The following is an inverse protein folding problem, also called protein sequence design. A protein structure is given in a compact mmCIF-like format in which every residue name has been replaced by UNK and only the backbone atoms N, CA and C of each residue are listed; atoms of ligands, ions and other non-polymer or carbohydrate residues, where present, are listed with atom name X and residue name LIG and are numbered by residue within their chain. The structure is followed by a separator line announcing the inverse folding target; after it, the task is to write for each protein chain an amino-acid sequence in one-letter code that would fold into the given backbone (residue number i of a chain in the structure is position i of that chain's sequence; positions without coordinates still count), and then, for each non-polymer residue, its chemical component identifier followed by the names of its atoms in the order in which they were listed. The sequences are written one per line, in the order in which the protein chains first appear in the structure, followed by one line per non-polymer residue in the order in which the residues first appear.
data_IF_092093882743
#
_entry.id   IF_092093882743
#
_cell.length_a   1.000
_cell.length_b   1.000
_cell.length_c   1.000
_cell.angle_alpha   90.00
_cell.angle_beta   90.00
_cell.angle_gamma   90.00
#
_symmetry.space_group_name_H-M   'P 1'
#
loop_
_entity.id
_entity.type
_entity.pdbx_description
1 polymer ?
#
# COMPACT_ATOMS: atom_id res chain seq x y z
N UNK A 1 -10.80 -8.10 49.19
CA UNK A 1 -11.72 -9.03 48.31
C UNK A 1 -12.03 -8.11 46.99
N UNK A 2 -11.38 -8.54 46.07
CA UNK A 2 -11.69 -8.03 44.82
C UNK A 2 -13.03 -8.92 44.61
N UNK A 3 -13.84 -8.06 44.11
CA UNK A 3 -15.13 -8.40 43.88
C UNK A 3 -14.94 -9.21 41.77
N UNK A 4 -15.98 -10.17 42.03
CA UNK A 4 -15.42 -10.92 40.80
C UNK A 4 -16.32 -9.96 39.70
N UNK A 5 -17.22 -9.25 39.34
CA UNK A 5 -17.14 -8.24 38.62
C UNK A 5 -16.00 -7.54 37.76
N UNK A 6 -15.30 -7.03 39.05
CA UNK A 6 -14.16 -6.34 38.52
C UNK A 6 -12.99 -7.46 37.63
N UNK A 7 -12.98 -8.41 37.36
CA UNK A 7 -12.54 -9.75 36.82
C UNK A 7 -13.15 -9.90 35.79
N UNK A 8 -14.18 -10.10 35.49
CA UNK A 8 -15.45 -9.92 34.28
C UNK A 8 -14.98 -8.26 33.27
N UNK A 9 -14.68 -7.41 34.17
CA UNK A 9 -14.49 -6.61 33.68
C UNK A 9 -13.30 -6.11 32.73
N UNK A 10 -12.32 -6.39 33.29
CA UNK A 10 -10.73 -7.09 32.96
C UNK A 10 -10.84 -7.67 31.66
N UNK A 11 -11.34 -8.83 31.77
CA UNK A 11 -11.27 -9.12 30.51
C UNK A 11 -12.35 -9.11 29.16
N UNK A 12 -13.23 -8.73 29.37
CA UNK A 12 -14.11 -8.05 28.30
C UNK A 12 -13.58 -6.47 27.82
N UNK A 13 -12.42 -6.31 28.86
CA UNK A 13 -11.77 -5.06 28.24
C UNK A 13 -10.86 -5.63 27.33
N UNK A 14 -10.08 -6.65 27.44
CA UNK A 14 -8.77 -7.55 26.94
C UNK A 14 -9.49 -7.61 25.36
N UNK A 15 -10.36 -8.25 25.46
CA UNK A 15 -11.06 -9.00 24.47
C UNK A 15 -11.12 -8.09 23.61
N UNK A 16 -12.04 -7.04 23.83
CA UNK A 16 -11.95 -6.13 22.89
C UNK A 16 -11.15 -5.00 22.26
N UNK A 17 -9.41 -5.37 23.30
CA UNK A 17 -8.66 -4.58 22.72
C UNK A 17 -7.65 -5.23 21.54
N UNK A 18 -7.77 -6.48 22.14
CA UNK A 18 -7.62 -8.08 21.13
C UNK A 18 -8.27 -7.88 20.05
N UNK A 19 -9.71 -7.66 19.95
CA UNK A 19 -10.39 -7.41 18.51
C UNK A 19 -9.93 -6.04 17.65
N UNK A 20 -9.76 -4.91 17.95
CA UNK A 20 -9.54 -3.85 17.88
C UNK A 20 -8.05 -4.14 17.05
N UNK A 21 -7.15 -4.67 17.72
CA UNK A 21 -6.04 -5.00 16.37
C UNK A 21 -6.01 -5.81 15.54
N UNK A 22 -7.30 -6.87 15.13
CA UNK A 22 -7.30 -8.17 14.00
C UNK A 22 -7.52 -6.46 12.75
N UNK A 23 -8.04 -5.61 13.20
CA UNK A 23 -8.48 -4.94 11.43
C UNK A 23 -7.23 -4.36 10.94
N UNK A 24 -5.96 -4.67 10.83
CA UNK A 24 -4.62 -4.57 10.02
C UNK A 24 -4.70 -5.51 8.58
N UNK A 25 -6.10 -5.88 7.75
CA UNK A 25 -5.54 -6.52 6.85
C UNK A 25 -4.97 -5.84 5.79
N UNK A 26 -3.60 -6.41 6.09
CA UNK A 26 -2.36 -6.28 4.96
C UNK A 26 -3.29 -7.15 3.57
N UNK A 27 -3.23 -5.60 2.57
CA UNK A 27 -4.13 -6.20 1.42
C UNK A 27 -3.27 -7.11 1.12
N UNK A 28 -4.31 -8.11 0.16
CA UNK A 28 -3.17 -9.32 -0.42
C UNK A 28 -3.03 -9.58 -1.64
N UNK A 29 -2.34 -8.87 -1.81
CA UNK A 29 -2.10 -8.41 -3.61
C UNK A 29 -1.50 -9.75 -4.39
N UNK A 30 -2.61 -9.99 -5.64
CA UNK A 30 -2.09 -11.19 -6.36
C UNK A 30 -2.84 -12.62 -6.04
N UNK A 31 -3.26 -12.16 -5.06
CA UNK A 31 -4.42 -13.61 -4.90
C UNK A 31 -5.45 -13.58 -4.86
N UNK A 32 -6.16 -14.48 -5.26
CA UNK A 32 -7.82 -14.90 -5.70
C UNK A 32 -8.81 -14.54 -4.85
N UNK A 33 -9.48 -13.36 -5.18
CA UNK A 33 -10.42 -13.16 -4.31
C UNK A 33 -11.89 -14.15 -4.58
N UNK A 34 -12.88 -13.78 -3.30
CA UNK A 34 -14.24 -14.50 -3.42
C UNK A 34 -14.81 -13.82 -4.69
N UNK A 35 -14.33 -13.31 -5.55
CA UNK A 35 -15.36 -13.19 -6.85
C UNK A 35 -13.99 -13.21 -7.92
N UNK A 36 -13.16 -14.23 -7.91
CA UNK A 36 -12.47 -14.70 -8.94
C UNK A 36 -11.46 -13.65 -9.17
N UNK A 37 -11.17 -12.98 -8.90
CA UNK A 37 -10.14 -11.73 -9.73
C UNK A 37 -9.08 -11.72 -8.38
N UNK A 38 -8.03 -11.71 -9.05
CA UNK A 38 -6.58 -11.06 -8.20
C UNK A 38 -6.06 -9.45 -8.62
N UNK A 39 -6.43 -8.43 -7.63
CA UNK A 39 -5.82 -7.29 -7.85
C UNK A 39 -4.34 -7.04 -7.82
N UNK A 40 -3.48 -6.93 -9.11
CA UNK A 40 -2.16 -6.70 -8.93
C UNK A 40 -2.29 -5.40 -8.76
N UNK A 41 -2.58 -4.43 -9.03
CA UNK A 41 -2.32 -3.00 -8.39
C UNK A 41 -3.58 -2.10 -8.04
N UNK A 42 -4.10 -1.02 -7.75
CA UNK A 42 -4.94 0.21 -7.83
C UNK A 42 -6.13 0.03 -8.68
N UNK A 43 -5.34 -0.39 -10.08
CA UNK A 43 -6.61 -0.77 -10.95
C UNK A 43 -6.08 -1.71 -12.28
N UNK A 44 -5.19 -2.48 -11.63
CA UNK A 44 -5.42 -4.08 -12.41
C UNK A 44 -5.33 -5.21 -11.93
N UNK A 45 -5.59 -6.32 -12.61
CA UNK A 45 -5.88 -7.61 -11.80
C UNK A 45 -6.02 -8.95 -13.45
N UNK A 46 -5.53 -9.70 -12.76
CA UNK A 46 -6.08 -11.45 -13.10
C UNK A 46 -7.25 -11.51 -13.00
N UNK A 47 -7.67 -12.48 -13.52
CA UNK A 47 -8.63 -13.75 -13.59
C UNK A 47 -8.40 -15.10 -13.09
N UNK A 48 -9.13 -15.23 -12.36
CA UNK A 48 -8.67 -16.56 -11.71
C UNK A 48 -9.76 -18.01 -12.05
N UNK A 49 -8.70 -18.72 -12.21
CA UNK A 49 -9.36 -19.89 -12.88
C UNK A 49 -8.83 -21.09 -11.18
N UNK A 50 -9.94 -21.92 -11.09
CA UNK A 50 -10.09 -22.73 -9.96
C UNK A 50 -8.71 -22.21 -8.79
N UNK A 51 -9.33 -21.15 -8.30
CA UNK A 51 -8.08 -19.91 -6.89
C UNK A 51 -6.77 -19.77 -7.96
N UNK A 52 -6.35 -20.37 -8.81
CA UNK A 52 -5.30 -20.00 -9.65
C UNK A 52 -5.31 -18.60 -10.45
N UNK A 53 -4.24 -17.08 -10.18
CA UNK A 53 -4.46 -16.12 -10.83
C UNK A 53 -3.90 -16.51 -12.75
N UNK A 54 -4.79 -16.37 -13.27
CA UNK A 54 -4.44 -16.42 -15.20
C UNK A 54 -3.46 -15.09 -15.21
N UNK A 55 -1.84 -15.02 -15.12
CA UNK A 55 -0.87 -14.12 -15.51
C UNK A 55 -1.11 -14.21 -16.85
N UNK A 56 -1.46 -14.90 -18.03
CA UNK A 56 -1.56 -14.69 -19.56
C UNK A 56 -1.91 -13.28 -19.83
N UNK A 57 -3.18 -12.64 -19.20
CA UNK A 57 -3.29 -11.39 -19.24
C UNK A 57 -3.47 -10.43 -18.29
N UNK A 58 -3.69 -9.21 -18.68
CA UNK A 58 -3.83 -8.25 -17.47
C UNK A 58 -4.41 -7.68 -18.08
N UNK A 59 -5.64 -7.30 -17.18
CA UNK A 59 -7.00 -6.67 -17.21
C UNK A 59 -6.80 -5.38 -16.12
N UNK A 60 -7.17 -4.18 -17.18
CA UNK A 60 -7.55 -2.90 -16.08
C UNK A 60 -8.94 -2.57 -15.81
N UNK A 61 -8.89 -2.09 -15.00
CA UNK A 61 -10.87 -1.20 -14.71
C UNK A 61 -10.22 0.60 -15.50
N UNK A 62 -11.19 0.82 -16.04
CA UNK A 62 -11.65 2.40 -16.34
C UNK A 62 -11.06 3.20 -15.20
N UNK A 63 -9.93 4.24 -16.57
CA UNK A 63 -10.29 5.10 -15.51
C UNK A 63 -10.92 6.11 -14.27
N UNK A 64 -10.42 6.22 -13.08
CA UNK A 64 -10.85 6.37 -11.96
C UNK A 64 -11.37 5.37 -11.33
N UNK A 65 -11.44 4.40 -11.46
CA UNK A 65 -12.04 3.02 -10.51
C UNK A 65 -10.91 2.08 -10.24
N UNK A 66 -11.22 1.52 -8.62
CA UNK A 66 -10.30 1.16 -8.38
C UNK A 66 -10.62 -0.71 -8.31
N UNK A 67 -9.34 -1.77 -8.54
CA UNK A 67 -9.70 -3.01 -8.01
C UNK A 67 -10.37 -3.48 -6.44
N UNK A 68 -10.80 -3.99 -6.38
CA UNK A 68 -11.80 -4.89 -5.34
C UNK A 68 -12.26 -6.09 -5.68
N UNK A 69 -11.88 -6.89 -4.40
CA UNK A 69 -12.37 -8.26 -4.50
C UNK A 69 -13.72 -8.35 -3.92
N UNK A 70 -14.43 -7.24 -3.84
CA UNK A 70 -15.66 -7.59 -3.43
C UNK A 70 -16.84 -8.27 -4.73
N UNK A 71 -18.07 -7.69 -4.88
CA UNK A 71 -18.83 -8.48 -5.82
C UNK A 71 -18.34 -7.66 -7.00
N UNK A 72 -18.15 -6.11 -7.09
CA UNK A 72 -18.04 -5.76 -8.30
C UNK A 72 -16.28 -5.40 -8.46
N UNK A 73 -15.58 -6.08 -9.46
CA UNK A 73 -14.58 -6.10 -9.62
C UNK A 73 -13.36 -4.55 -9.72
N UNK A 74 -14.61 -3.74 -10.22
CA UNK A 74 -14.14 -2.16 -10.86
C UNK A 74 -15.15 -1.27 -10.04
N UNK A 75 -14.56 -0.71 -8.92
CA UNK A 75 -15.49 0.21 -8.50
C UNK A 75 -15.08 2.06 -8.60
N UNK A 76 -15.52 2.87 -8.41
CA UNK A 76 -15.11 4.06 -8.11
C UNK A 76 -14.57 4.66 -7.05
N UNK A 77 -13.25 5.12 -7.48
CA UNK A 77 -12.27 5.64 -6.68
C UNK A 77 -13.33 6.49 -5.21
N UNK A 78 -14.11 7.29 -5.82
CA UNK A 78 -15.17 8.42 -4.86
C UNK A 78 -16.36 7.33 -3.74
N UNK A 79 -15.99 6.23 -4.03
CA UNK A 79 -17.50 5.83 -3.18
C UNK A 79 -16.83 5.19 -1.73
N UNK A 80 -15.35 5.84 -1.27
CA UNK A 80 -14.66 5.65 0.08
C UNK A 80 -14.77 4.01 0.24
N UNK A 81 -14.25 3.39 -0.96
CA UNK A 81 -13.72 1.74 -1.22
C UNK A 81 -12.18 2.31 -1.31
N UNK A 82 -11.44 1.07 -0.64
CA UNK A 82 -10.00 1.05 -0.42
C UNK A 82 -9.49 -0.09 -1.56
N UNK A 83 -8.45 -0.23 -2.18
CA UNK A 83 -8.76 -0.47 -2.99
C UNK A 83 -7.63 -2.12 -2.48
N UNK A 84 -8.12 -3.23 -2.99
CA UNK A 84 -7.52 -4.27 -2.38
C UNK A 84 -6.16 -5.03 -2.89
N UNK A 85 -5.61 -4.17 -3.30
CA UNK A 85 -4.44 -4.34 -3.68
C UNK A 85 -3.91 -3.52 -4.47
N UNK A 86 -3.22 -2.15 -2.89
CA UNK A 86 -2.05 -1.25 -3.25
C UNK A 86 -1.07 -1.24 -4.68
N UNK A 87 -0.86 -0.27 -5.84
CA UNK A 87 -0.25 -0.19 -6.24
C UNK A 87 1.38 -0.61 -5.97
N UNK A 88 1.55 -1.85 -6.68
CA UNK A 88 3.11 -2.15 -6.23
C UNK A 88 3.48 -1.30 -6.64
N UNK A 89 4.31 -0.46 -5.93
CA UNK A 89 4.69 0.82 -6.01
C UNK A 89 6.14 1.36 -6.48
N UNK A 90 6.36 2.14 -7.30
CA UNK A 90 7.56 2.16 -7.99
C UNK A 90 8.94 2.66 -7.57
N UNK A 91 8.53 1.08 -6.40
CA UNK A 91 10.44 2.08 -5.19
C UNK A 91 11.19 1.74 -5.74
N UNK A 92 12.57 2.76 -5.77
CA UNK A 92 13.83 2.99 -6.11
C UNK A 92 13.29 2.44 -7.78
N UNK A 93 12.86 3.80 -8.30
CA UNK A 93 13.13 3.88 -10.29
C UNK A 93 13.20 5.23 -10.09
N UNK A 94 14.06 5.69 -11.12
CA UNK A 94 15.03 6.64 -11.39
C UNK A 94 14.68 6.68 -13.26
N UNK A 95 14.26 7.80 -13.46
CA UNK A 95 14.06 8.23 -14.87
C UNK A 95 15.24 8.90 -14.72
N UNK A 96 15.92 9.50 -16.33
CA UNK A 96 16.66 10.21 -16.65
C UNK A 96 16.77 11.56 -16.58
N UNK A 97 15.22 11.83 -16.26
CA UNK A 97 15.00 13.01 -15.77
C UNK A 97 14.68 13.28 -14.40
N UNK A 98 14.71 12.02 -13.54
CA UNK A 98 14.22 12.45 -11.87
C UNK A 98 15.67 12.65 -11.33
N UNK A 99 15.41 13.33 -10.36
CA UNK A 99 16.63 13.42 -9.19
C UNK A 99 16.35 12.88 -8.25
N UNK A 100 15.47 12.10 -7.48
CA UNK A 100 15.49 11.27 -6.32
C UNK A 100 13.84 10.60 -6.65
N UNK A 101 13.72 9.77 -6.05
CA UNK A 101 13.08 8.56 -6.09
C UNK A 101 12.74 8.14 -4.42
N UNK A 102 11.24 7.76 -4.62
CA UNK A 102 11.29 7.47 -2.96
C UNK A 102 11.28 5.65 -2.90
N UNK A 103 12.30 5.40 -1.78
CA UNK A 103 12.77 4.02 -1.47
C UNK A 103 11.31 3.14 -0.64
N UNK A 104 11.02 3.83 0.24
CA UNK A 104 9.81 3.12 0.69
C UNK A 104 8.96 4.68 1.22
N UNK A 105 7.97 4.03 2.17
CA UNK A 105 6.66 5.22 2.62
C UNK A 105 7.32 6.42 3.16
N UNK A 106 8.35 6.28 4.04
CA UNK A 106 8.87 7.54 4.62
C UNK A 106 10.61 7.71 4.32
N UNK A 107 11.24 7.01 3.29
CA UNK A 107 12.61 6.84 2.54
C UNK A 107 12.85 7.44 1.10
N UNK A 108 13.56 8.64 0.69
CA UNK A 108 14.03 8.60 -0.58
C UNK A 108 15.41 8.31 -0.73
N UNK A 109 16.01 8.39 -1.96
CA UNK A 109 17.33 8.56 -2.58
C UNK A 109 17.20 9.30 -3.48
N UNK A 110 18.43 9.88 -4.18
CA UNK A 110 18.91 10.42 -5.16
C UNK A 110 19.27 9.42 -6.21
N UNK A 111 18.56 10.48 -7.67
CA UNK A 111 18.97 9.71 -8.81
C UNK A 111 20.05 10.11 -9.54
N UNK A 112 21.09 9.21 -9.61
CA UNK A 112 22.26 10.14 -10.67
C UNK A 112 22.57 9.31 -12.05
N UNK A 113 22.32 9.84 -13.16
CA UNK A 113 22.37 8.78 -14.50
C UNK A 113 21.82 7.93 -14.36
N UNK A 114 20.22 7.89 -14.17
CA UNK A 114 19.42 6.90 -14.10
C UNK A 114 18.70 6.04 -13.07
N UNK A 115 20.41 5.70 -11.99
CA UNK A 115 20.52 5.00 -10.99
C UNK A 115 20.22 5.32 -9.72
N UNK A 116 19.93 4.29 -9.00
CA UNK A 116 19.34 5.11 -7.22
C UNK A 116 20.68 5.39 -6.94
N UNK A 117 20.59 6.42 -5.91
CA UNK A 117 22.08 6.25 -4.91
C UNK A 117 22.00 5.51 -3.69
N UNK A 118 22.59 4.39 -3.38
CA UNK A 118 22.91 4.26 -2.24
C UNK A 118 22.22 4.56 -0.75
N UNK A 119 23.09 5.86 -0.88
CA UNK A 119 22.19 6.43 0.23
C UNK A 119 20.98 7.46 0.30
N UNK A 120 20.24 6.43 1.33
CA UNK A 120 18.64 6.98 1.41
C UNK A 120 18.74 8.01 2.90
N UNK A 121 17.88 8.94 2.55
CA UNK A 121 17.37 10.00 3.89
C UNK A 121 15.72 9.56 4.17
N UNK A 122 15.44 10.12 5.27
CA UNK A 122 14.41 9.01 5.80
C UNK A 122 13.57 10.90 6.06
N UNK A 123 12.26 10.91 5.54
CA UNK A 123 11.02 12.10 5.64
C UNK A 123 11.15 12.49 7.20
N UNK A 124 10.38 13.70 7.22
CA UNK A 124 10.29 13.98 8.96
C UNK A 124 9.01 13.09 9.43
N UNK A 125 8.72 13.06 11.03
CA UNK A 125 7.86 12.32 11.40
C UNK A 125 6.39 13.11 10.63
N UNK A 126 5.52 11.90 10.51
CA UNK A 126 4.58 12.43 9.89
C UNK A 126 4.36 12.87 8.72
N UNK A 127 4.83 12.48 7.84
CA UNK A 127 5.63 12.81 6.35
C UNK A 127 5.71 11.66 5.63
N UNK A 128 5.16 11.56 4.23
CA UNK A 128 5.64 10.29 3.40
C UNK A 128 6.05 10.88 2.21
N UNK A 129 7.10 10.01 1.38
CA UNK A 129 7.48 10.26 0.44
C UNK A 129 6.53 10.29 -0.41
N UNK A 130 6.90 11.12 -1.54
CA UNK A 130 6.49 11.09 -2.60
C UNK A 130 6.85 12.34 -3.57
N UNK A 131 7.37 12.12 -4.84
CA UNK A 131 8.41 12.81 -5.80
C UNK A 131 7.40 13.35 -6.80
N UNK A 132 6.05 12.60 -6.82
CA UNK A 132 5.18 13.74 -7.83
C UNK A 132 4.92 14.95 -7.55
N UNK A 133 5.08 15.56 -6.69
CA UNK A 133 4.78 16.92 -5.73
C UNK A 133 6.05 17.79 -6.28
N UNK A 134 5.91 18.87 -5.93
CA UNK A 134 6.88 19.62 -5.99
C UNK A 134 8.11 19.45 -4.08
N UNK A 135 7.52 19.28 -3.57
CA UNK A 135 7.89 18.47 -2.19
C UNK A 135 8.07 16.93 -1.95
N UNK A 136 9.68 16.44 -1.49
CA UNK A 136 10.05 15.20 -1.02
C UNK A 136 8.83 14.58 0.00
N UNK A 137 8.62 15.55 0.65
CA UNK A 137 8.03 14.85 1.72
C UNK A 137 6.73 15.61 2.23
N UNK A 138 5.41 14.85 1.91
CA UNK A 138 4.30 15.41 1.90
C UNK A 138 3.54 14.96 3.12
N UNK A 139 2.77 15.26 3.61
CA UNK A 139 2.06 14.80 4.41
C UNK A 139 0.56 14.50 3.59
N UNK A 140 -0.64 13.16 4.24
CA UNK A 140 -1.28 12.75 3.73
C UNK A 140 -2.30 13.00 2.97
N UNK A 141 -2.86 14.77 2.99
CA UNK A 141 -3.82 15.60 2.70
C UNK A 141 -3.22 15.98 1.23
N UNK A 142 -1.40 15.71 0.53
CA UNK A 142 -0.98 16.03 -0.23
C UNK A 142 -0.41 14.97 -1.28
N UNK A 143 -1.03 13.99 -0.51
CA UNK A 143 -0.92 12.61 -1.37
C UNK A 143 -1.96 12.13 -2.17
N UNK A 144 -1.56 11.84 -3.85
CA UNK A 144 -2.70 11.56 -4.69
C UNK A 144 -3.44 10.21 -4.28
N UNK A 145 -4.58 10.33 -4.05
CA UNK A 145 -5.81 9.67 -3.53
C UNK A 145 -5.64 9.30 -1.99
N UNK A 146 -4.88 9.97 -1.08
CA UNK A 146 -4.12 9.67 0.56
C UNK A 146 -2.99 8.74 0.14
N UNK A 147 -2.05 8.36 -0.59
CA UNK A 147 -1.32 7.01 -0.86
C UNK A 147 0.16 7.49 -1.53
N UNK A 148 0.76 7.21 -0.26
CA UNK A 148 2.35 7.41 -0.95
C UNK A 148 3.01 6.48 -2.17
N UNK A 149 3.82 7.15 -3.02
CA UNK A 149 4.13 6.94 -3.95
C UNK A 149 4.74 5.71 -3.84
N UNK A 150 5.46 5.33 -2.40
CA UNK A 150 6.30 3.75 -2.20
C UNK A 150 5.44 3.46 -0.68
N UNK A 151 4.65 2.16 -1.42
CA UNK A 151 4.35 1.33 0.49
C UNK A 151 4.96 0.50 0.75
N UNK A 152 6.17 0.79 0.58
CA UNK A 152 7.31 -0.21 1.24
C UNK A 152 7.61 0.04 2.81
N UNK A 153 7.17 -0.61 4.04
CA UNK A 153 7.57 0.33 5.35
C UNK A 153 9.09 0.27 5.59
N UNK A 154 10.25 -0.28 4.57
CA UNK A 154 11.74 -0.36 4.68
C UNK A 154 11.45 -0.24 2.90
N UNK A 155 12.85 0.04 3.30
CA UNK A 155 13.73 0.58 1.67
C UNK A 155 14.33 -0.45 0.97
N UNK A 156 13.79 -1.02 -0.07
CA UNK A 156 14.40 -2.35 -0.71
C UNK A 156 16.56 -1.83 -1.16
N UNK A 157 16.84 -1.78 0.19
CA UNK A 157 18.04 -1.85 -0.20
C UNK A 157 18.62 -3.09 -1.08
N UNK A 158 19.57 -2.11 -1.85
CA UNK A 158 20.64 -2.43 -2.70
C UNK A 158 21.76 -2.76 -2.18
N UNK A 159 22.61 -3.17 -2.26
CA UNK A 159 23.28 -4.36 -1.70
C UNK A 159 24.05 -3.10 -0.29
N UNK A 160 24.06 -3.68 0.45
CA UNK A 160 24.92 -3.70 1.84
C UNK A 160 26.33 -3.77 1.48
N UNK A 161 27.11 -2.46 1.53
CA UNK A 161 28.56 -2.77 0.97
C UNK A 161 29.44 -2.79 2.60
#
# INVERSE_FOLDING_TARGET
MISPYFSYMTFAFVIIAVILRIQQTNAKCDECGPNSVACISNSSFHLCYDKIPDTSQTFSCVSGAICTQLSMVCIAAESGVEPDCLPKTACSKCDENQLFTCTSSTTYARCIDGQVQSVSYKCPRHLFCDTRTSEICVDECHLDLGMPECDLDEPLIGPKV
#
